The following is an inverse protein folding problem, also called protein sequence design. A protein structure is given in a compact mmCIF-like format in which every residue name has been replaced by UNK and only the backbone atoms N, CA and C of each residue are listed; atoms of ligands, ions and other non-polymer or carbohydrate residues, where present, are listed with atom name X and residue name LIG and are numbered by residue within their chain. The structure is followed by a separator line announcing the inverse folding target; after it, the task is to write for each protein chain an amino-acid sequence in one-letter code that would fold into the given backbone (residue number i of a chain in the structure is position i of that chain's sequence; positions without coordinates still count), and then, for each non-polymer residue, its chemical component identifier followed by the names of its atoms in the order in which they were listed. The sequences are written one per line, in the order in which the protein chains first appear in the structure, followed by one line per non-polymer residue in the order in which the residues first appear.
data_IF_051872353871
#
_entry.id   IF_051872353871
#
_cell.length_a   1.000
_cell.length_b   1.000
_cell.length_c   1.000
_cell.angle_alpha   90.00
_cell.angle_beta   90.00
_cell.angle_gamma   90.00
#
_symmetry.space_group_name_H-M   'P 1'
#
loop_
_entity.id
_entity.type
_entity.pdbx_description
1 polymer ?
#
# COMPACT_ATOMS: atom_id res chain seq x y z
N UNK A 1 13.28 28.68 -14.74
CA UNK A 1 11.70 28.37 -14.31
C UNK A 1 11.74 26.67 -14.87
N UNK A 2 11.76 26.03 -16.59
CA UNK A 2 12.29 24.70 -16.63
C UNK A 2 12.58 23.91 -15.57
N UNK A 3 13.78 24.15 -14.82
CA UNK A 3 14.25 23.13 -13.64
C UNK A 3 13.23 23.02 -12.37
N UNK A 4 12.62 24.57 -12.18
CA UNK A 4 11.96 24.51 -11.01
C UNK A 4 10.50 23.69 -11.01
N UNK A 5 9.74 23.86 -12.32
CA UNK A 5 8.48 23.14 -12.48
C UNK A 5 8.74 21.48 -12.51
N UNK A 6 10.09 21.09 -13.36
CA UNK A 6 10.78 19.50 -13.06
C UNK A 6 10.84 19.60 -11.26
N UNK A 7 11.36 19.94 -11.06
CA UNK A 7 11.24 19.32 -9.47
C UNK A 7 10.40 19.70 -8.36
N UNK A 8 9.20 20.57 -8.90
CA UNK A 8 7.81 20.34 -8.16
C UNK A 8 6.94 19.15 -8.85
N UNK A 9 7.00 18.85 -9.70
CA UNK A 9 6.62 17.50 -10.30
C UNK A 9 6.97 16.16 -9.80
N UNK A 10 8.45 16.25 -9.83
CA UNK A 10 8.72 14.89 -9.01
C UNK A 10 8.71 15.26 -7.52
N UNK A 11 8.16 16.34 -7.02
CA UNK A 11 7.99 16.19 -5.18
C UNK A 11 6.72 15.52 -5.01
N UNK A 12 5.70 16.25 -6.22
CA UNK A 12 4.38 15.85 -5.93
C UNK A 12 3.53 14.82 -5.49
N UNK A 13 4.31 13.68 -6.26
CA UNK A 13 3.94 11.66 -6.12
C UNK A 13 4.52 11.66 -4.56
N UNK A 14 5.24 12.43 -3.73
CA UNK A 14 5.47 12.18 -2.46
C UNK A 14 4.37 12.27 -1.11
N UNK A 15 3.57 13.86 -1.59
CA UNK A 15 2.17 14.34 -1.19
C UNK A 15 1.53 13.36 -1.70
N UNK A 16 1.23 12.50 -2.62
CA UNK A 16 0.06 11.89 -3.03
C UNK A 16 0.32 10.63 -2.04
N UNK A 17 -0.50 9.85 -1.04
CA UNK A 17 -0.75 9.01 -0.88
C UNK A 17 -1.63 8.08 -1.41
N UNK A 18 -0.93 6.61 -1.62
CA UNK A 18 -1.09 6.02 -2.58
C UNK A 18 -2.18 5.40 -2.31
N UNK A 19 -3.02 6.10 -1.81
CA UNK A 19 -4.26 5.02 -0.57
C UNK A 19 -5.51 4.38 -1.38
N UNK A 20 -5.71 4.77 -3.05
CA UNK A 20 -6.35 3.70 -3.94
C UNK A 20 -5.42 2.81 -4.54
N UNK A 21 -4.69 2.91 -4.96
CA UNK A 21 -3.47 1.51 -5.46
C UNK A 21 -3.33 0.20 -4.42
N UNK A 22 -3.75 0.10 -2.82
CA UNK A 22 -3.57 -1.00 -2.19
C UNK A 22 -5.03 -1.11 -1.87
N UNK A 23 -5.95 -0.50 -2.57
CA UNK A 23 -7.60 -1.00 -2.36
C UNK A 23 -7.18 -2.46 -2.98
N UNK A 24 -8.04 -3.39 -2.28
CA UNK A 24 -8.53 -4.28 -3.00
C UNK A 24 -10.34 -4.61 -3.29
N UNK A 25 -10.70 -4.72 -4.08
CA UNK A 25 -12.05 -5.58 -4.39
C UNK A 25 -12.18 -7.16 -4.58
N UNK A 26 -12.65 -7.70 -3.37
CA UNK A 26 -13.16 -9.49 -4.46
C UNK A 26 -14.59 -9.85 -4.20
N UNK A 27 -14.77 -10.47 -5.28
CA UNK A 27 -16.45 -11.45 -4.84
C UNK A 27 -16.07 -12.08 -4.42
N UNK A 28 -16.78 -12.71 -2.94
CA UNK A 28 -17.07 -14.21 -3.31
C UNK A 28 -17.80 -15.53 -3.57
N UNK A 29 -17.53 -16.70 -3.81
CA UNK A 29 -18.40 -17.07 -4.34
C UNK A 29 -19.64 -17.52 -4.09
N UNK A 30 -20.15 -17.04 -3.01
CA UNK A 30 -21.87 -16.52 -2.59
C UNK A 30 -21.98 -15.46 -3.12
N UNK A 31 -21.27 -14.63 -4.12
CA UNK A 31 -21.54 -13.21 -4.75
C UNK A 31 -21.58 -11.85 -3.99
N UNK A 32 -21.25 -12.15 -2.41
CA UNK A 32 -20.42 -11.25 -1.62
C UNK A 32 -19.45 -10.38 -2.45
N UNK A 33 -19.51 -9.07 -1.43
CA UNK A 33 -18.29 -8.29 -2.11
C UNK A 33 -17.51 -8.02 -0.45
N UNK A 34 -16.36 -8.33 -0.49
CA UNK A 34 -15.13 -7.86 0.52
C UNK A 34 -13.88 -7.22 -0.16
N UNK A 35 -13.44 -6.11 0.40
CA UNK A 35 -12.72 -5.59 0.37
C UNK A 35 -12.02 -4.21 1.43
N UNK A 36 -11.04 -3.52 0.91
CA UNK A 36 -10.63 -2.61 1.88
C UNK A 36 -10.72 -1.41 1.35
N UNK A 37 -11.74 -0.38 1.29
CA UNK A 37 -11.82 1.00 0.74
C UNK A 37 -11.14 1.86 1.39
N UNK A 38 -9.66 1.86 2.19
CA UNK A 38 -9.04 2.81 3.23
C UNK A 38 -9.85 3.21 4.57
N UNK A 39 -10.88 2.51 4.54
CA UNK A 39 -11.87 2.87 5.67
C UNK A 39 -11.76 1.46 6.83
N UNK A 40 -10.76 0.74 6.35
CA UNK A 40 -10.69 -0.97 6.59
C UNK A 40 -11.26 -1.71 5.85
N UNK A 41 -11.32 -3.11 6.39
CA UNK A 41 -11.98 -4.58 5.30
C UNK A 41 -13.62 -4.30 6.07
N UNK A 42 -14.22 -4.01 4.95
CA UNK A 42 -15.59 -4.38 4.84
C UNK A 42 -16.21 -5.77 4.38
N UNK A 43 -17.16 -6.00 4.59
CA UNK A 43 -18.28 -7.20 3.28
C UNK A 43 -19.33 -6.51 3.56
N UNK A 44 -19.82 -6.76 2.33
CA UNK A 44 -21.32 -6.50 2.21
C UNK A 44 -22.17 -7.66 1.16
N UNK A 45 -23.00 -7.80 1.51
CA UNK A 45 -23.85 -8.08 1.12
C UNK A 45 -24.80 -8.10 0.63
N UNK A 46 -25.40 -8.23 -0.91
CA UNK A 46 -26.46 -8.06 -2.04
C UNK A 46 -27.86 -7.70 -1.46
N UNK A 47 -27.98 -6.55 -1.66
CA UNK A 47 -29.15 -5.88 -0.36
C UNK A 47 -29.17 -5.66 0.64
N UNK A 48 -27.98 -6.13 1.61
CA UNK A 48 -27.84 -5.96 2.91
C UNK A 48 -27.07 -4.78 3.06
N UNK A 49 -27.00 -4.42 5.07
CA UNK A 49 -25.76 -4.07 5.66
C UNK A 49 -24.56 -4.08 5.00
N UNK A 50 -23.85 -2.93 5.36
CA UNK A 50 -21.70 -3.54 4.84
C UNK A 50 -21.71 -3.45 6.17
N UNK A 51 -21.18 -4.60 6.79
CA UNK A 51 -20.38 -5.15 8.05
C UNK A 51 -19.07 -4.24 7.56
N UNK A 52 -18.60 -3.20 8.78
CA UNK A 52 -16.94 -2.98 8.45
C UNK A 52 -16.37 -3.04 9.64
N UNK A 53 -14.93 -2.90 9.64
CA UNK A 53 -14.18 -2.88 10.63
C UNK A 53 -13.62 -4.17 11.30
N UNK A 54 -13.69 -5.43 10.08
CA UNK A 54 -13.42 -6.86 10.35
C UNK A 54 -11.98 -6.69 10.41
N UNK A 55 -11.49 -7.12 11.16
CA UNK A 55 -9.93 -7.20 11.58
C UNK A 55 -9.56 -8.46 11.09
N UNK A 56 -10.42 -10.04 11.22
CA UNK A 56 -9.86 -11.13 10.87
C UNK A 56 -10.49 -11.70 10.26
N UNK A 57 -10.73 -12.53 9.35
CA UNK A 57 -11.70 -13.47 8.59
C UNK A 57 -11.08 -14.70 8.20
N UNK A 58 -12.00 -15.81 7.81
CA UNK A 58 -11.72 -17.23 7.14
C UNK A 58 -12.88 -17.55 6.44
N UNK A 59 -12.64 -18.41 5.41
CA UNK A 59 -14.01 -18.94 4.73
C UNK A 59 -13.68 -20.78 5.24
N UNK A 60 -14.91 -21.19 5.63
CA UNK A 60 -15.19 -22.25 6.09
C UNK A 60 -16.92 -22.85 5.32
N UNK A 61 -16.40 -24.04 5.24
CA UNK A 61 -17.97 -24.68 4.45
C UNK A 61 -19.37 -23.59 4.13
N UNK A 62 -19.06 -22.76 2.99
CA UNK A 62 -19.93 -21.55 2.45
C UNK A 62 -20.12 -20.02 3.30
N UNK A 63 -19.23 -20.12 4.79
CA UNK A 63 -19.32 -19.19 5.93
C UNK A 63 -18.20 -18.48 5.36
N UNK A 64 -18.45 -17.16 6.18
CA UNK A 64 -17.19 -15.83 6.13
C UNK A 64 -17.56 -16.38 7.78
N UNK A 65 -16.46 -16.65 8.56
CA UNK A 65 -16.50 -16.56 10.15
C UNK A 65 -15.11 -15.64 10.38
N UNK A 66 -15.35 -14.68 11.20
CA UNK A 66 -14.60 -13.40 11.60
C UNK A 66 -14.78 -12.96 12.62
N UNK A 67 -13.82 -11.93 13.18
CA UNK A 67 -13.48 -11.25 14.15
C UNK A 67 -13.77 -9.73 13.45
N UNK A 68 -14.52 -8.96 14.33
CA UNK A 68 -14.42 -7.38 14.01
C UNK A 68 -15.01 -6.76 15.88
N UNK A 69 -14.02 -6.00 16.46
CA UNK A 69 -14.52 -5.64 17.37
C UNK A 69 -15.89 -4.83 17.62
N UNK A 70 -16.62 -5.32 19.00
CA UNK A 70 -16.10 -5.69 20.33
C UNK A 70 -16.41 -7.41 19.91
N UNK A 71 -16.65 -7.73 18.79
CA UNK A 71 -17.53 -9.20 19.30
C UNK A 71 -16.87 -9.96 17.82
N UNK A 72 -17.62 -11.18 17.54
CA UNK A 72 -17.69 -12.34 16.66
C UNK A 72 -18.40 -11.95 15.45
N UNK A 73 -18.41 -12.88 14.01
CA UNK A 73 -19.61 -12.73 13.56
C UNK A 73 -19.26 -13.97 12.63
N UNK A 74 -20.37 -15.08 12.11
CA UNK A 74 -20.17 -15.63 11.36
C UNK A 74 -21.65 -15.63 10.37
N UNK A 75 -21.31 -15.69 8.89
CA UNK A 75 -21.96 -15.19 7.94
C UNK A 75 -21.86 -16.31 6.60
N UNK A 76 -23.32 -16.95 6.59
CA UNK A 76 -23.28 -17.79 5.69
C UNK A 76 -23.76 -17.03 4.24
N UNK A 77 -22.76 -17.73 3.08
CA UNK A 77 -22.27 -16.66 2.17
C UNK A 77 -23.86 -17.27 1.05
N UNK A 78 -24.40 -18.70 1.16
CA UNK A 78 -25.84 -18.82 0.27
C UNK A 78 -26.90 -17.93 0.98
N UNK A 79 -27.21 -17.80 2.00
CA UNK A 79 -28.54 -17.04 2.53
C UNK A 79 -28.00 -15.09 2.60
N UNK A 80 -26.69 -14.78 2.98
CA UNK A 80 -26.59 -13.83 3.18
C UNK A 80 -26.75 -13.83 4.50
N UNK A 81 -27.16 -14.31 5.44
CA UNK A 81 -27.26 -13.99 6.87
C UNK A 81 -26.01 -14.06 7.85
N UNK A 82 -26.02 -13.03 8.95
CA UNK A 82 -25.01 -12.56 9.72
C UNK A 82 -25.53 -12.72 11.13
N UNK A 83 -25.01 -13.85 11.76
CA UNK A 83 -24.65 -13.79 12.93
C UNK A 83 -23.82 -13.50 13.70
N UNK A 84 -24.10 -12.16 14.95
CA UNK A 84 -23.06 -11.76 15.29
C UNK A 84 -22.78 -12.17 16.96
N UNK A 85 -21.67 -12.11 17.79
CA UNK A 85 -21.67 -12.38 18.55
C UNK A 85 -20.78 -12.12 19.57
N UNK A 86 -21.32 -11.85 21.05
CA UNK A 86 -20.20 -10.48 21.77
C UNK A 86 -19.19 -11.25 22.66
N UNK A 87 -19.63 -12.46 22.96
CA UNK A 87 -18.63 -13.85 23.73
C UNK A 87 -18.16 -14.53 22.72
N UNK A 88 -17.02 -14.93 22.71
CA UNK A 88 -16.12 -15.85 23.07
C UNK A 88 -16.93 -17.42 22.38
N UNK A 89 -17.12 -17.40 23.99
CA UNK A 89 -17.87 -18.54 24.23
C UNK A 89 -19.03 -19.11 23.43
N UNK A 90 -19.83 -18.61 23.46
CA UNK A 90 -21.12 -18.16 22.42
C UNK A 90 -20.62 -19.04 20.68
N UNK A 91 -19.42 -18.06 20.17
CA UNK A 91 -19.25 -18.12 19.10
C UNK A 91 -18.44 -19.29 18.94
N UNK A 92 -18.02 -19.70 19.57
CA UNK A 92 -17.32 -21.08 19.60
C UNK A 92 -18.32 -22.19 19.58
N UNK A 93 -19.24 -22.36 20.25
CA UNK A 93 -20.42 -23.07 20.58
C UNK A 93 -21.47 -23.17 19.68
N UNK A 94 -21.47 -22.16 18.97
CA UNK A 94 -22.15 -21.84 17.51
C UNK A 94 -21.26 -22.89 16.46
N UNK A 95 -20.39 -22.81 16.49
CA UNK A 95 -19.31 -23.25 15.66
C UNK A 95 -19.41 -24.79 15.87
N UNK A 96 -19.23 -25.22 16.84
CA UNK A 96 -19.01 -27.15 16.83
C UNK A 96 -20.85 -26.90 16.76
N UNK A 97 -21.74 -26.38 17.48
CA UNK A 97 -23.32 -27.14 16.78
C UNK A 97 -23.71 -27.19 15.31
N UNK A 98 -22.74 -26.15 14.36
CA UNK A 98 -23.04 -26.18 13.18
C UNK A 98 -22.30 -26.52 12.22
N UNK A 99 -21.26 -27.48 12.93
CA UNK A 99 -19.83 -28.01 12.49
C UNK A 99 -19.07 -27.01 11.48
N UNK A 100 -18.97 -25.89 11.94
CA UNK A 100 -17.97 -24.98 11.18
C UNK A 100 -16.62 -24.86 12.04
N UNK A 101 -16.21 -25.80 12.42
CA UNK A 101 -14.78 -26.07 13.13
C UNK A 101 -14.11 -26.84 12.08
N UNK A 102 -13.03 -25.82 11.90
CA UNK A 102 -11.94 -26.77 11.12
C UNK A 102 -11.17 -27.81 11.57
N UNK A 103 -10.70 -29.27 11.38
CA UNK A 103 -10.53 -30.09 11.56
C UNK A 103 -8.67 -30.03 11.53
N UNK A 104 -8.15 -29.53 10.18
CA UNK A 104 -6.97 -29.73 10.03
C UNK A 104 -6.04 -28.04 9.57
N UNK A 105 -6.76 -27.16 9.12
CA UNK A 105 -6.30 -26.05 9.11
C UNK A 105 -7.07 -25.09 8.51
N UNK A 106 -6.90 -23.63 8.75
CA UNK A 106 -7.45 -22.53 8.17
C UNK A 106 -6.74 -21.42 7.85
N UNK A 107 -6.91 -20.95 6.87
CA UNK A 107 -5.86 -19.74 6.54
C UNK A 107 -6.77 -17.79 6.87
N UNK A 108 -6.24 -17.69 8.10
CA UNK A 108 -6.68 -16.37 8.50
C UNK A 108 -6.39 -15.16 7.50
N UNK A 109 -6.93 -14.31 7.12
CA UNK A 109 -6.93 -13.58 6.72
C UNK A 109 -7.24 -11.85 7.87
N UNK A 110 -6.31 -11.32 7.30
CA UNK A 110 -6.31 -9.91 8.72
C UNK A 110 -6.68 -8.78 7.17
N UNK A 111 -6.92 -7.90 8.43
CA UNK A 111 -6.71 -6.27 8.08
C UNK A 111 -5.31 -5.77 8.35
N UNK A 112 -4.21 -5.93 8.56
CA UNK A 112 -3.25 -5.90 8.47
C UNK A 112 -2.34 -6.56 7.01
N UNK A 113 -2.36 -5.90 6.36
CA UNK A 113 -1.83 -5.86 4.86
C UNK A 113 -0.22 -4.88 4.94
N UNK A 114 0.34 -4.72 6.39
CA UNK A 114 1.54 -3.87 6.22
C UNK A 114 2.64 -4.38 5.80
N UNK A 115 2.61 -5.55 4.98
CA UNK A 115 3.69 -6.16 4.74
C UNK A 115 3.92 -5.26 3.13
N UNK A 116 3.17 -4.88 2.26
CA UNK A 116 3.23 -4.52 0.89
C UNK A 116 3.74 -2.96 1.45
N UNK A 117 2.80 -2.45 2.27
CA UNK A 117 3.40 -1.10 2.58
C UNK A 117 4.87 -0.92 2.98
N UNK A 118 5.75 -1.40 3.69
CA UNK A 118 6.87 -1.70 3.72
C UNK A 118 7.71 -1.87 2.59
N UNK A 119 7.46 -2.88 1.66
CA UNK A 119 8.39 -3.38 0.58
C UNK A 119 8.01 -2.24 -0.18
N UNK A 120 6.98 -1.74 -0.66
CA UNK A 120 6.72 -0.13 -1.26
C UNK A 120 7.41 1.15 -1.28
N UNK A 121 7.89 1.00 0.20
CA UNK A 121 8.88 1.85 0.55
C UNK A 121 9.87 1.79 0.05
N UNK A 122 10.30 0.55 0.11
CA UNK A 122 12.26 -0.26 0.16
C UNK A 122 12.23 0.30 -1.58
N UNK A 123 11.65 -0.23 -2.67
CA UNK A 123 11.95 0.24 -3.75
C UNK A 123 11.69 1.72 -4.41
N UNK A 124 10.93 2.38 -3.37
CA UNK A 124 10.70 3.76 -4.03
C UNK A 124 12.24 4.55 -3.12
N UNK A 125 12.25 4.03 -2.12
CA UNK A 125 14.42 4.40 -1.80
C UNK A 125 15.48 4.34 -2.76
N UNK A 126 15.35 2.81 -3.34
CA UNK A 126 16.43 2.48 -4.39
C UNK A 126 16.26 3.47 -5.17
N UNK A 127 14.82 3.42 -6.14
CA UNK A 127 14.45 4.50 -7.56
C UNK A 127 14.83 5.71 -7.18
N UNK A 128 15.06 6.17 -5.85
CA UNK A 128 15.53 7.29 -5.65
C UNK A 128 16.87 7.88 -5.64
N UNK A 129 17.04 6.82 -4.94
CA UNK A 129 18.73 6.88 -4.62
C UNK A 129 19.42 6.51 -5.76
N UNK A 130 18.91 5.48 -7.20
CA UNK A 130 19.55 5.70 -8.75
C UNK A 130 19.58 6.65 -9.14
N UNK A 131 18.38 7.60 -9.21
CA UNK A 131 18.73 8.57 -10.01
C UNK A 131 19.43 9.61 -8.94
N UNK A 132 19.55 9.91 -8.04
CA UNK A 132 20.61 11.10 -7.49
C UNK A 132 21.80 10.48 -7.45
N UNK A 133 22.00 8.93 -7.88
CA UNK A 133 23.45 8.56 -8.05
C UNK A 133 23.71 8.96 -9.48
N UNK A 134 22.79 8.67 -10.40
CA UNK A 134 23.00 8.99 -11.58
C UNK A 134 23.36 10.35 -12.28
N UNK A 135 22.84 11.31 -11.43
CA UNK A 135 22.60 13.05 -11.19
C UNK A 135 24.22 13.54 -11.17
N UNK A 136 24.72 12.75 -9.69
CA UNK A 136 25.92 13.06 -9.12
C UNK A 136 26.97 12.58 -9.89
N UNK A 137 26.74 11.34 -10.65
CA UNK A 137 27.77 10.80 -12.02
C UNK A 137 27.95 11.96 -13.18
N UNK A 138 26.92 12.52 -13.60
CA UNK A 138 26.63 13.32 -14.64
C UNK A 138 27.77 14.58 -14.60
N UNK A 139 27.49 15.28 -13.01
CA UNK A 139 27.58 16.76 -12.49
C UNK A 139 29.61 16.38 -12.66
N UNK A 140 29.83 15.26 -11.72
CA UNK A 140 31.36 14.67 -11.59
C UNK A 140 32.22 15.15 -13.36
N UNK A 141 31.16 14.30 -14.12
CA UNK A 141 31.67 14.18 -15.52
C UNK A 141 31.83 15.59 -16.33
N UNK A 142 30.62 16.38 -16.15
CA UNK A 142 31.00 18.06 -16.14
C UNK A 142 32.24 18.79 -15.65
N UNK A 143 32.46 18.55 -14.41
CA UNK A 143 33.41 18.88 -13.85
C UNK A 143 34.80 18.63 -14.15
N UNK A 144 34.81 16.97 -14.59
CA UNK A 144 36.42 16.40 -14.90
C UNK A 144 36.97 17.06 -16.20
N UNK A 145 35.61 17.32 -17.29
CA UNK A 145 35.60 17.60 -18.13
C UNK A 145 36.06 19.28 -18.46
N UNK A 146 35.75 19.99 -17.77
CA UNK A 146 36.49 21.59 -17.43
C UNK A 146 37.72 21.33 -17.08
N UNK A 147 38.57 20.73 -18.13
CA UNK A 147 40.25 21.39 -17.89
C UNK A 147 40.08 22.36 -17.97
N UNK A 148 40.51 22.86 -16.91
CA UNK A 148 41.44 24.29 -16.59
C UNK A 148 41.85 24.72 -18.21
N UNK A 149 41.20 25.54 -19.17
CA UNK A 149 42.15 26.19 -19.89
C UNK A 149 42.98 27.54 -19.38
N UNK A 150 44.08 27.26 -19.52
CA UNK A 150 45.10 27.72 -18.48
C UNK A 150 44.55 29.74 -19.07
N UNK A 151 44.18 30.54 -18.40
CA UNK A 151 44.07 31.59 -18.46
C UNK A 151 45.14 32.26 -19.02
N UNK A 152 45.51 32.81 -20.70
CA UNK A 152 46.20 32.72 -21.40
C UNK A 152 46.67 34.53 -20.56
N UNK A 153 47.25 34.87 -19.80
CA UNK A 153 47.28 36.16 -19.13
C UNK A 153 48.23 36.57 -20.22
N UNK A 154 47.50 36.93 -21.48
CA UNK A 154 47.91 38.28 -22.58
C UNK A 154 48.55 39.14 -21.67
N UNK A 155 49.78 39.14 -21.34
CA UNK A 155 50.38 41.02 -21.11
C UNK A 155 50.41 41.24 -22.20
N UNK A 156 49.84 42.49 -22.32
CA UNK A 156 49.77 43.59 -23.32
C UNK A 156 50.70 44.11 -22.77
N UNK A 157 52.29 44.14 -22.97
CA UNK A 157 53.52 44.94 -23.22
C UNK A 157 53.12 45.54 -24.75
N UNK A 158 52.39 46.62 -25.16
CA UNK A 158 52.72 47.29 -26.14
C UNK A 158 52.60 49.02 -25.40
N UNK A 159 53.81 49.23 -25.12
CA UNK A 159 55.18 49.90 -26.45
C UNK A 159 54.58 51.53 -26.69
N UNK A 160 55.05 52.57 -26.66
CA UNK A 160 54.59 54.06 -27.33
C UNK A 160 53.54 54.63 -26.08
N UNK A 161 54.21 56.31 -26.14
CA UNK A 161 54.37 56.88 -26.76
C UNK A 161 54.91 58.07 -26.14
N UNK A 162 56.20 59.13 -26.30
CA UNK A 162 57.00 59.76 -26.52
C UNK A 162 56.62 61.08 -25.21
#
# INVERSE_FOLDING_TARGET
MRKIIATLLLLFPLLLRAQGLADWEAQTPGGNRMGDAGLGTYLQVPGSERISGITRWYFFHKHIIGYRPPGFFIMAENTGSITTFQSAVDWMQYQQTHHLVPRVWTRWYSDDWTFGRGVGNIFLALGAGWIAFGWAREQFSKDSGRKQRPRRIVRLILSGVV
#
